data_IF_183398995992
#
_entry.id   IF_183398995992
#
_cell.length_a   1.000
_cell.length_b   1.000
_cell.length_c   1.000
_cell.angle_alpha   90.00
_cell.angle_beta   90.00
_cell.angle_gamma   90.00
#
_symmetry.space_group_name_H-M   'P 1'
#
loop_
_entity.id
_entity.type
_entity.pdbx_description
1 polymer ?
#
# COMPACT_ATOMS: atom_id res chain seq x y z
N UNK A 1 52.87 -28.82 -23.36
CA UNK A 1 52.01 -29.19 -22.57
C UNK A 1 52.31 -27.92 -21.60
N UNK A 2 51.49 -26.50 -21.62
CA UNK A 2 51.62 -25.32 -20.86
C UNK A 2 50.30 -25.44 -20.12
N UNK A 3 49.87 -25.61 -18.79
CA UNK A 3 48.81 -24.96 -17.88
C UNK A 3 48.31 -23.84 -18.03
N UNK A 4 47.74 -23.46 -18.12
CA UNK A 4 47.47 -21.48 -17.48
C UNK A 4 46.64 -21.70 -16.26
N UNK A 5 47.81 -20.50 -15.44
CA UNK A 5 46.90 -20.66 -14.12
C UNK A 5 45.78 -19.29 -13.97
N UNK A 6 44.77 -19.47 -14.05
CA UNK A 6 43.94 -18.29 -14.08
C UNK A 6 43.76 -18.02 -13.09
N UNK A 7 44.46 -17.03 -12.15
CA UNK A 7 44.14 -16.52 -11.23
C UNK A 7 42.87 -15.74 -10.79
N UNK A 8 42.42 -16.42 -9.94
CA UNK A 8 41.03 -15.77 -8.94
C UNK A 8 41.52 -14.45 -8.48
N UNK A 9 40.85 -13.32 -9.03
CA UNK A 9 41.21 -11.94 -8.29
C UNK A 9 39.81 -11.94 -7.55
N UNK A 10 40.23 -11.99 -5.55
CA UNK A 10 38.85 -11.76 -4.75
C UNK A 10 38.71 -10.44 -5.15
N UNK A 11 37.62 -9.87 -5.57
CA UNK A 11 37.15 -8.65 -5.20
C UNK A 11 36.94 -8.46 -3.82
N UNK A 12 37.61 -7.57 -2.94
CA UNK A 12 37.10 -7.26 -1.69
C UNK A 12 36.24 -5.90 -2.37
N UNK A 13 34.83 -5.82 -1.72
CA UNK A 13 34.13 -4.98 -1.79
C UNK A 13 34.36 -4.29 -0.33
N UNK A 14 34.60 -3.03 -1.04
CA UNK A 14 35.05 -1.70 0.58
C UNK A 14 33.60 -1.66 1.28
N UNK A 15 33.66 -1.23 2.49
CA UNK A 15 33.08 -1.27 3.50
C UNK A 15 32.01 -0.02 2.84
N UNK A 16 32.26 0.99 1.99
CA UNK A 16 31.62 2.43 1.54
C UNK A 16 30.33 2.05 0.68
N UNK A 17 31.04 0.66 -0.09
CA UNK A 17 29.87 0.03 -0.85
C UNK A 17 28.43 -0.55 -0.79
N UNK A 18 29.02 -1.12 0.68
CA UNK A 18 28.02 -1.78 1.54
C UNK A 18 26.67 -0.34 2.58
N UNK A 19 27.36 0.80 2.08
CA UNK A 19 26.13 1.86 2.73
C UNK A 19 25.35 2.50 1.79
N UNK A 20 25.28 2.16 0.53
CA UNK A 20 24.57 2.47 -0.59
C UNK A 20 23.56 1.81 -0.84
N UNK A 21 23.00 0.56 -0.27
CA UNK A 21 21.90 -0.28 -0.51
C UNK A 21 20.69 -0.22 0.56
N UNK A 22 21.28 0.38 1.56
CA UNK A 22 20.35 0.20 2.86
C UNK A 22 18.84 1.64 2.75
N UNK A 23 19.18 2.45 1.70
CA UNK A 23 18.33 3.77 1.55
C UNK A 23 16.66 3.32 1.02
N UNK A 24 16.09 1.85 0.57
CA UNK A 24 15.09 1.41 0.38
C UNK A 24 14.83 0.97 1.68
N UNK A 25 13.83 2.09 2.29
CA UNK A 25 13.33 1.97 3.48
C UNK A 25 11.91 1.01 3.45
N UNK A 26 12.52 -0.11 4.09
CA UNK A 26 12.01 -1.75 4.42
C UNK A 26 10.54 -1.57 4.79
N UNK A 27 9.96 -0.12 6.13
CA UNK A 27 8.97 -0.28 6.29
C UNK A 27 8.06 0.68 5.86
N UNK A 28 8.37 1.27 4.36
CA UNK A 28 7.18 2.41 3.85
C UNK A 28 6.42 1.07 3.22
N UNK A 29 5.27 1.87 3.40
CA UNK A 29 3.61 0.88 2.93
C UNK A 29 3.53 1.54 1.15
N UNK A 30 4.47 1.94 0.98
CA UNK A 30 4.40 2.76 -0.95
C UNK A 30 4.75 1.65 -1.37
N UNK A 31 4.71 1.66 -3.07
CA UNK A 31 5.34 0.67 -3.39
C UNK A 31 6.45 0.98 -4.36
N UNK A 32 7.54 0.08 -4.79
CA UNK A 32 8.69 0.03 -4.84
C UNK A 32 8.90 -0.63 -5.82
N UNK A 33 9.63 -0.80 -7.22
CA UNK A 33 9.69 -1.38 -8.47
C UNK A 33 9.91 -2.83 -8.15
N UNK A 34 10.82 -3.00 -6.99
CA UNK A 34 11.41 -4.19 -6.76
C UNK A 34 10.27 -5.08 -6.13
N UNK A 35 8.98 -4.53 -5.42
CA UNK A 35 8.31 -5.14 -5.07
C UNK A 35 7.81 -6.11 -5.76
N UNK A 36 7.57 -5.93 -7.53
CA UNK A 36 6.93 -6.78 -8.45
C UNK A 36 7.12 -7.84 -8.58
N UNK A 37 8.47 -8.31 -8.60
CA UNK A 37 8.98 -9.59 -8.93
C UNK A 37 8.69 -10.43 -7.77
N UNK A 38 8.86 -9.87 -6.61
CA UNK A 38 8.88 -10.89 -4.79
C UNK A 38 6.91 -10.74 -4.90
N UNK A 39 6.29 -9.46 -4.91
CA UNK A 39 5.11 -9.88 -4.49
C UNK A 39 4.18 -10.77 -5.39
N UNK A 40 4.18 -10.47 -6.86
CA UNK A 40 3.50 -11.22 -7.77
C UNK A 40 3.49 -12.75 -7.94
N UNK A 41 4.18 -13.35 -7.58
CA UNK A 41 4.10 -14.89 -7.09
C UNK A 41 3.23 -15.36 -5.47
N UNK A 42 3.59 -14.10 -4.58
CA UNK A 42 2.58 -14.22 -3.38
C UNK A 42 1.53 -13.98 -3.25
N UNK A 43 1.11 -13.22 -4.14
CA UNK A 43 -0.52 -12.62 -4.48
C UNK A 43 -1.28 -14.07 -4.36
N UNK A 44 -2.47 -13.57 -3.88
CA UNK A 44 -3.96 -14.71 -3.71
C UNK A 44 -4.43 -14.42 -5.08
N UNK A 45 -4.66 -15.78 -5.31
CA UNK A 45 -5.44 -15.54 -6.90
C UNK A 45 -7.27 -15.63 -6.66
N UNK A 46 -7.63 -15.96 -5.35
CA UNK A 46 -9.10 -16.32 -5.26
C UNK A 46 -9.35 -15.70 -3.79
N UNK A 47 -10.72 -15.14 -3.60
CA UNK A 47 -11.01 -15.04 -2.41
C UNK A 47 -10.81 -15.86 -1.53
N UNK A 48 -10.89 -17.27 -1.24
CA UNK A 48 -10.39 -18.07 -0.52
C UNK A 48 -9.33 -18.15 0.02
N UNK A 49 -8.08 -17.86 -0.48
CA UNK A 49 -6.73 -17.82 -0.49
C UNK A 49 -6.69 -16.51 0.20
N UNK A 50 -7.31 -14.90 0.38
CA UNK A 50 -6.78 -13.88 0.62
C UNK A 50 -7.56 -13.57 2.37
N UNK A 51 -6.20 -13.60 2.89
CA UNK A 51 -6.65 -13.56 4.46
C UNK A 51 -6.51 -12.48 5.19
N UNK A 52 -8.20 -12.54 5.85
CA UNK A 52 -8.22 -11.36 6.91
C UNK A 52 -9.12 -10.24 5.78
N UNK A 53 -9.74 -9.27 5.86
CA UNK A 53 -10.78 -8.58 5.51
C UNK A 53 -12.23 -9.29 5.07
N UNK A 54 -12.39 -10.18 6.76
CA UNK A 54 -13.63 -11.15 6.40
C UNK A 54 -15.18 -10.22 5.98
N UNK A 55 -15.20 -8.90 6.23
CA UNK A 55 -16.82 -8.49 6.13
C UNK A 55 -16.78 -8.34 4.71
N UNK A 56 -15.21 -7.28 3.77
CA UNK A 56 -15.06 -7.23 2.82
C UNK A 56 -15.15 -8.56 2.25
N UNK A 57 -15.03 -9.54 1.94
CA UNK A 57 -14.99 -10.61 1.44
C UNK A 57 -15.95 -11.31 1.68
N UNK A 58 -17.11 -11.65 2.64
CA UNK A 58 -18.38 -11.93 2.23
C UNK A 58 -19.46 -11.24 1.90
N UNK A 59 -19.33 -10.15 1.83
CA UNK A 59 -20.00 -8.74 0.63
C UNK A 59 -19.51 -9.30 -0.64
N UNK A 60 -18.50 -9.11 -0.58
CA UNK A 60 -17.82 -9.22 -2.42
C UNK A 60 -18.65 -10.42 -3.37
N UNK A 61 -18.22 -11.52 -1.68
CA UNK A 61 -18.31 -13.28 -2.70
C UNK A 61 -20.04 -12.98 -3.03
N UNK A 62 -21.28 -12.81 -2.09
CA UNK A 62 -22.54 -12.50 -2.44
C UNK A 62 -22.65 -11.36 -4.18
N UNK A 63 -21.81 -10.47 -4.23
CA UNK A 63 -22.03 -9.60 -4.71
C UNK A 63 -21.15 -10.42 -6.26
N UNK A 64 -20.46 -10.85 -6.27
CA UNK A 64 -19.97 -11.69 -7.69
C UNK A 64 -20.91 -13.10 -7.89
N UNK A 65 -21.73 -13.63 -6.82
CA UNK A 65 -22.34 -14.87 -7.41
C UNK A 65 -23.54 -14.16 -7.46
N UNK A 66 -24.34 -13.65 -7.11
CA UNK A 66 -25.36 -12.61 -7.82
C UNK A 66 -25.17 -12.25 -8.83
N UNK A 67 -24.07 -11.54 -9.38
CA UNK A 67 -23.56 -11.05 -10.75
C UNK A 67 -23.52 -12.23 -11.85
N UNK A 68 -22.84 -13.15 -11.33
CA UNK A 68 -22.94 -14.64 -12.44
C UNK A 68 -23.69 -15.23 -12.77
N UNK A 69 -24.56 -15.48 -11.47
CA UNK A 69 -26.30 -15.67 -11.75
C UNK A 69 -26.88 -15.09 -12.48
N UNK A 70 -27.07 -13.57 -12.70
CA UNK A 70 -27.74 -12.92 -13.93
C UNK A 70 -27.40 -12.94 -15.02
N UNK A 71 -25.29 -13.34 -15.15
CA UNK A 71 -24.64 -13.06 -16.44
C UNK A 71 -24.54 -11.30 -16.60
N UNK A 72 -24.61 -11.04 -15.51
CA UNK A 72 -23.93 -9.57 -15.90
C UNK A 72 -22.80 -9.28 -15.05
N UNK A 73 -21.95 -7.81 -16.15
CA UNK A 73 -21.34 -7.37 -14.89
C UNK A 73 -21.28 -6.93 -13.73
N UNK A 74 -20.16 -7.18 -12.44
CA UNK A 74 -20.55 -6.48 -11.04
C UNK A 74 -20.14 -5.29 -11.56
N UNK A 75 -20.99 -4.75 -10.55
CA UNK A 75 -21.05 -3.23 -10.17
C UNK A 75 -19.60 -2.32 -9.74
N UNK A 76 -19.50 -1.21 -9.73
CA UNK A 76 -17.99 -0.68 -9.78
C UNK A 76 -18.06 -0.80 -8.08
N UNK A 77 -16.95 -0.76 -8.18
CA UNK A 77 -16.43 -1.05 -7.05
C UNK A 77 -15.30 0.10 -6.42
N UNK A 78 -14.89 0.82 -5.16
CA UNK A 78 -14.29 1.28 -4.75
C UNK A 78 -13.48 1.09 -3.38
N UNK A 79 -12.12 0.85 -3.56
CA UNK A 79 -11.57 0.18 -2.43
C UNK A 79 -11.23 1.24 -2.10
N UNK A 80 -11.27 1.39 -0.65
CA UNK A 80 -10.34 2.74 -0.09
C UNK A 80 -9.64 2.11 1.62
N UNK A 81 -8.60 2.80 1.76
CA UNK A 81 -7.96 2.52 2.85
C UNK A 81 -5.96 2.92 2.43
N UNK A 82 -5.47 2.51 3.40
CA UNK A 82 -4.35 3.07 3.82
C UNK A 82 -3.07 2.13 3.21
N UNK A 83 -2.37 2.58 2.39
CA UNK A 83 -1.24 1.93 1.37
C UNK A 83 -0.84 0.32 1.71
N UNK A 84 -0.59 -0.71 1.00
CA UNK A 84 0.02 -1.98 1.40
C UNK A 84 -0.76 -3.06 1.59
N UNK A 85 -2.23 -2.70 1.68
CA UNK A 85 -3.32 -3.67 2.64
C UNK A 85 -3.70 -4.66 1.22
N UNK A 86 -3.65 -4.22 -0.16
CA UNK A 86 -3.87 -5.58 -0.81
C UNK A 86 -5.24 -4.47 -1.55
N UNK A 87 -5.14 -3.41 -2.35
CA UNK A 87 -6.35 -3.01 -3.06
C UNK A 87 -6.07 -3.70 -4.26
N UNK A 88 -4.95 -3.39 -4.80
CA UNK A 88 -4.37 -3.78 -6.07
C UNK A 88 -5.16 -5.67 -6.64
N UNK A 89 -4.52 -6.78 -5.27
CA UNK A 89 -4.54 -8.32 -5.69
C UNK A 89 -6.16 -7.98 -5.28
N UNK A 90 -6.88 -7.40 -4.27
CA UNK A 90 -8.50 -7.71 -4.17
C UNK A 90 -8.97 -7.58 -5.62
N UNK A 91 -8.67 -6.48 -6.50
CA UNK A 91 -9.53 -6.21 -7.98
C UNK A 91 -8.87 -7.38 -8.80
N UNK A 92 -7.29 -7.86 -9.11
CA UNK A 92 -7.11 -8.83 -9.46
C UNK A 92 -8.02 -10.32 -9.90
N UNK A 93 -8.15 -10.13 -7.71
CA UNK A 93 -8.91 -11.48 -7.20
C UNK A 93 -10.61 -11.48 -7.88
N UNK A 94 -11.11 -10.27 -7.59
CA UNK A 94 -12.61 -10.06 -8.24
C UNK A 94 -12.46 -10.67 -9.86
N UNK A 95 -11.75 -9.88 -10.39
CA UNK A 95 -11.25 -10.39 -12.29
C UNK A 95 -11.49 -11.51 -12.30
N UNK A 96 -10.22 -12.47 -11.36
CA UNK A 96 -10.29 -13.91 -11.67
C UNK A 96 -11.19 -14.72 -11.22
N UNK A 97 -12.63 -14.17 -10.12
CA UNK A 97 -13.35 -14.86 -9.54
C UNK A 97 -14.58 -14.73 -10.82
N UNK A 98 -15.03 -13.57 -11.24
CA UNK A 98 -15.52 -12.85 -12.28
C UNK A 98 -15.11 -14.01 -14.00
N UNK A 99 -13.96 -14.54 -13.97
CA UNK A 99 -13.68 -14.95 -15.04
C UNK A 99 -12.96 -14.50 -16.26
N UNK A 100 -12.83 -13.05 -15.91
CA UNK A 100 -12.57 -11.92 -16.75
C UNK A 100 -11.53 -11.19 -17.15
N UNK A 101 -11.04 -10.07 -17.71
CA UNK A 101 -9.49 -9.72 -17.72
C UNK A 101 -9.43 -8.48 -16.69
N UNK A 102 -8.76 -8.21 -16.56
CA UNK A 102 -8.29 -6.99 -15.48
C UNK A 102 -7.71 -6.15 -16.80
N UNK A 103 -7.74 -5.04 -16.83
CA UNK A 103 -6.64 -4.14 -17.34
C UNK A 103 -6.47 -2.55 -16.01
N UNK A 104 -4.99 -3.05 -15.39
CA UNK A 104 -4.51 -2.25 -14.35
C UNK A 104 -3.94 -0.60 -14.93
N UNK A 105 -4.44 0.65 -14.28
CA UNK A 105 -3.74 2.04 -14.60
C UNK A 105 -3.64 2.58 -13.43
N UNK A 106 -2.83 4.01 -13.71
CA UNK A 106 -3.01 4.44 -12.19
C UNK A 106 -3.87 6.18 -12.34
N UNK A 107 -4.07 6.89 -11.38
CA UNK A 107 -4.85 7.82 -11.63
C UNK A 107 -3.31 9.28 -12.17
N UNK A 108 -2.51 8.87 -11.92
CA UNK A 108 -1.00 9.85 -12.35
C UNK A 108 -0.51 9.36 -14.12
N UNK A 109 -0.97 8.04 -14.44
CA UNK A 109 -0.97 7.56 -16.14
C UNK A 109 -2.06 7.97 -16.86
N UNK A 110 -3.41 8.59 -16.13
CA UNK A 110 -3.98 9.39 -16.98
C UNK A 110 -4.00 10.57 -17.21
N UNK A 111 -3.39 11.08 -18.08
CA UNK A 111 -2.89 12.38 -17.50
C UNK A 111 -4.33 13.43 -18.43
N UNK A 112 -4.79 12.74 -19.47
CA UNK A 112 -5.68 13.47 -20.10
C UNK A 112 -6.99 12.70 -20.73
N UNK A 113 -7.92 13.28 -21.26
CA UNK A 113 -9.26 12.28 -21.19
C UNK A 113 -9.29 11.12 -22.45
N UNK A 114 -8.43 11.59 -23.72
CA UNK A 114 -7.94 10.96 -24.49
C UNK A 114 -7.33 9.45 -23.77
N UNK A 115 -6.49 9.80 -22.72
CA UNK A 115 -5.77 8.42 -22.37
C UNK A 115 -6.65 7.49 -21.68
N UNK A 116 -7.67 8.03 -20.63
CA UNK A 116 -9.08 7.31 -20.74
C UNK A 116 -9.97 6.43 -21.70
N UNK A 117 -10.01 7.36 -22.74
CA UNK A 117 -11.61 6.77 -24.48
C UNK A 117 -10.19 5.94 -24.49
N UNK A 118 -9.51 6.11 -24.47
CA UNK A 118 -8.49 4.76 -25.07
C UNK A 118 -8.47 3.52 -24.27
N UNK A 119 -8.32 3.16 -23.05
CA UNK A 119 -8.62 2.49 -22.20
C UNK A 119 -9.60 1.39 -22.29
N UNK A 120 -10.75 2.45 -22.50
CA UNK A 120 -12.26 2.18 -22.28
C UNK A 120 -12.77 1.57 -23.48
N UNK A 121 -12.27 2.02 -24.59
CA UNK A 121 -13.11 1.30 -26.17
C UNK A 121 -12.19 0.17 -26.25
N UNK A 122 -11.05 -0.11 -25.58
CA UNK A 122 -10.17 -1.39 -25.54
C UNK A 122 -10.56 -2.46 -24.91
N UNK A 123 -11.40 -2.11 -23.86
CA UNK A 123 -12.35 -3.53 -22.96
C UNK A 123 -13.09 -4.24 -23.63
N UNK A 124 -13.03 -5.37 -23.51
CA UNK A 124 -13.96 -6.16 -23.79
C UNK A 124 -15.57 -6.53 -22.71
N UNK A 125 -16.49 -6.66 -23.01
CA UNK A 125 -17.80 -6.92 -21.93
C UNK A 125 -17.60 -7.95 -21.16
N UNK A 126 -18.05 -7.26 -20.33
CA UNK A 126 -17.42 -7.87 -18.40
C UNK A 126 -15.86 -7.64 -17.81
N UNK A 127 -15.31 -6.82 -18.78
CA UNK A 127 -13.36 -6.59 -18.60
C UNK A 127 -13.64 -5.79 -16.71
N UNK A 128 -12.91 -6.03 -16.12
CA UNK A 128 -12.43 -5.26 -15.01
C UNK A 128 -11.45 -4.29 -15.61
N UNK A 129 -11.95 -2.81 -15.19
CA UNK A 129 -10.71 -1.73 -15.38
C UNK A 129 -10.27 -0.93 -13.81
N UNK A 130 -9.10 -1.75 -13.53
CA UNK A 130 -8.78 -0.93 -12.27
C UNK A 130 -7.69 0.09 -12.34
N UNK A 131 -8.10 1.30 -11.49
CA UNK A 131 -7.58 2.75 -11.32
C UNK A 131 -6.96 2.84 -10.05
N UNK A 132 -5.72 2.52 -9.94
CA UNK A 132 -5.16 2.95 -8.67
C UNK A 132 -5.13 4.32 -8.53
N UNK A 133 -4.91 4.73 -7.30
CA UNK A 133 -5.29 6.02 -6.92
C UNK A 133 -6.07 7.03 -7.60
N UNK A 134 -7.38 6.37 -7.67
CA UNK A 134 -7.96 7.51 -8.32
C UNK A 134 -8.70 8.73 -7.66
N UNK A 135 -8.23 9.64 -6.75
CA UNK A 135 -8.58 9.80 -6.49
C UNK A 135 -7.40 11.76 -7.16
N UNK A 136 -6.07 10.87 -8.04
CA UNK A 136 -5.26 11.90 -8.21
C UNK A 136 -6.12 11.69 -9.84
N UNK A 137 -6.89 11.93 -10.54
CA UNK A 137 -7.75 12.17 -11.48
C UNK A 137 -7.76 13.45 -12.02
N UNK A 138 -7.41 14.12 -13.04
CA UNK A 138 -8.29 15.43 -13.34
C UNK A 138 -9.48 15.68 -13.19
N UNK A 139 -10.48 16.79 -13.56
CA UNK A 139 -11.41 16.78 -13.53
C UNK A 139 -12.01 16.80 -14.77
N UNK A 140 -11.33 16.85 -16.02
CA UNK A 140 -11.67 16.59 -17.56
C UNK A 140 -11.40 14.84 -17.86
N UNK A 141 -10.82 14.34 -17.00
CA UNK A 141 -10.71 12.67 -16.50
C UNK A 141 -12.23 12.34 -16.12
N UNK A 142 -12.45 12.91 -15.05
CA UNK A 142 -13.60 12.34 -14.42
C UNK A 142 -14.75 12.63 -14.89
N UNK A 143 -15.13 13.66 -15.46
CA UNK A 143 -16.06 14.09 -16.70
C UNK A 143 -16.37 13.54 -17.79
N UNK A 144 -15.40 12.82 -18.36
CA UNK A 144 -15.45 11.04 -19.31
C UNK A 144 -15.67 10.30 -18.23
N UNK A 145 -15.55 10.00 -17.59
CA UNK A 145 -15.92 8.42 -16.86
C UNK A 145 -17.52 8.32 -16.10
N UNK A 146 -17.78 9.18 -15.60
CA UNK A 146 -19.37 9.84 -15.53
C UNK A 146 -20.04 8.84 -16.43
N UNK A 147 -20.24 9.53 -17.01
CA UNK A 147 -21.06 8.53 -18.35
C UNK A 147 -20.46 7.35 -18.88
N UNK A 148 -19.26 7.22 -18.45
CA UNK A 148 -18.82 5.56 -19.08
C UNK A 148 -19.55 4.40 -17.80
N UNK A 149 -19.75 5.28 -16.75
CA UNK A 149 -20.20 4.37 -16.00
C UNK A 149 -21.64 4.02 -15.72
N UNK A 150 -22.10 4.86 -16.11
CA UNK A 150 -23.77 5.11 -16.24
C UNK A 150 -24.45 4.58 -17.09
N UNK A 151 -23.99 5.05 -18.07
CA UNK A 151 -24.52 4.76 -19.68
C UNK A 151 -23.89 3.94 -21.00
N UNK A 152 -22.65 3.69 -20.00
CA UNK A 152 -21.60 2.36 -20.71
C UNK A 152 -21.13 3.20 -22.46
N UNK A 153 -20.98 4.82 -22.01
CA UNK A 153 -20.86 5.53 -23.36
C UNK A 153 -20.15 6.89 -23.02
N UNK A 154 -19.13 7.19 -24.09
CA UNK A 154 -18.12 8.22 -23.84
C UNK A 154 -18.61 9.58 -25.15
N UNK A 155 -18.76 10.62 -25.05
CA UNK A 155 -18.73 11.48 -25.59
C UNK A 155 -17.61 12.11 -26.53
N UNK A 156 -17.13 12.22 -27.43
CA UNK A 156 -15.91 12.39 -27.92
C UNK A 156 -15.97 13.89 -29.22
N UNK A 157 -15.62 14.80 -28.39
CA UNK A 157 -15.92 16.15 -29.13
C UNK A 157 -14.87 16.23 -30.46
N UNK A 158 -15.11 16.23 -31.53
CA UNK A 158 -13.89 16.13 -33.06
C UNK A 158 -14.66 17.96 -33.13
N UNK A 159 -13.10 18.62 -33.62
CA UNK A 159 -13.15 19.45 -34.63
C UNK A 159 -13.04 20.64 -33.38
N UNK A 160 -13.07 22.09 -33.77
CA UNK A 160 -13.20 23.34 -33.06
C UNK A 160 -13.79 24.16 -33.61
N UNK A 161 -14.65 24.81 -32.55
CA UNK A 161 -15.55 25.87 -32.79
C UNK A 161 -16.82 25.50 -34.04
N UNK A 162 -17.26 26.31 -35.12
CA UNK A 162 -18.33 25.71 -35.40
C UNK A 162 -18.55 24.51 -35.92
N UNK A 163 -17.25 23.69 -35.86
CA UNK A 163 -17.34 22.26 -36.81
C UNK A 163 -17.19 21.33 -35.79
N UNK A 164 -17.48 21.95 -34.42
CA UNK A 164 -16.96 20.29 -33.23
C UNK A 164 -18.37 19.66 -34.05
N UNK A 165 -18.20 18.38 -33.76
CA UNK A 165 -19.21 17.27 -33.78
C UNK A 165 -18.97 16.24 -32.49
N UNK A 166 -19.69 16.14 -31.94
CA UNK A 166 -20.37 15.12 -30.95
C UNK A 166 -20.01 13.90 -31.59
N UNK A 167 -19.92 12.65 -31.36
CA UNK A 167 -19.46 11.34 -31.80
C UNK A 167 -19.92 10.50 -30.01
N UNK A 168 -21.05 10.29 -29.73
CA UNK A 168 -21.45 9.03 -28.75
C UNK A 168 -20.75 7.76 -28.92
N UNK A 169 -20.31 7.44 -28.59
CA UNK A 169 -18.94 6.29 -28.65
C UNK A 169 -19.68 4.77 -27.35
N UNK A 170 -20.92 4.00 -28.00
CA UNK A 170 -21.03 2.72 -26.82
C UNK A 170 -19.60 2.42 -26.50
N UNK A 171 -19.37 1.50 -25.33
CA UNK A 171 -18.87 0.79 -24.50
C UNK A 171 -19.65 -0.22 -24.24
N UNK A 172 -18.53 -1.55 -24.42
CA UNK A 172 -19.13 -2.68 -23.45
C UNK A 172 -19.14 -2.58 -22.36
N UNK A 173 -20.31 -3.49 -21.70
CA UNK A 173 -20.41 -3.48 -20.38
C UNK A 173 -18.82 -3.67 -19.44
N UNK A 174 -18.83 -2.68 -18.56
CA UNK A 174 -17.56 -3.72 -17.66
C UNK A 174 -17.78 -2.87 -16.17
N UNK A 175 -16.82 -3.42 -15.24
CA UNK A 175 -16.80 -3.29 -14.03
C UNK A 175 -15.61 -2.21 -13.86
N UNK A 176 -15.85 -0.74 -13.22
CA UNK A 176 -14.62 -0.10 -12.65
C UNK A 176 -14.28 -0.40 -11.49
N UNK A 177 -12.92 -0.73 -11.26
CA UNK A 177 -12.63 -0.57 -9.90
C UNK A 177 -11.26 0.26 -9.60
N UNK A 178 -12.39 1.29 -8.38
CA UNK A 178 -11.40 2.70 -8.06
C UNK A 178 -10.66 2.17 -6.78
N UNK A 179 -9.64 2.43 -6.56
CA UNK A 179 -8.57 2.48 -5.54
C UNK A 179 -8.13 3.77 -5.06
N UNK A 180 -7.98 3.71 -4.11
CA UNK A 180 -7.51 5.03 -3.26
C UNK A 180 -7.43 4.77 -1.72
N UNK A 181 -6.44 5.83 -0.91
CA UNK A 181 -5.57 5.84 -0.09
C UNK A 181 -6.25 7.30 0.87
N UNK A 182 -7.15 8.03 -0.13
CA UNK A 182 -7.62 9.26 0.52
C UNK A 182 -9.05 9.49 -0.11
N UNK A 183 -9.64 8.58 0.48
CA UNK A 183 -11.08 8.59 0.14
C UNK A 183 -12.06 10.21 0.15
N UNK A 184 -11.28 10.98 1.22
CA UNK A 184 -12.48 12.20 1.33
C UNK A 184 -11.52 13.00 0.07
N UNK A 185 -10.82 12.73 -0.57
CA UNK A 185 -10.35 13.90 -1.76
C UNK A 185 -10.99 13.30 -2.99
N UNK A 186 -11.78 11.75 -3.17
CA UNK A 186 -12.48 11.85 -4.38
C UNK A 186 -14.19 12.82 -4.48
N UNK A 187 -14.05 13.18 -5.56
CA UNK A 187 -15.23 14.09 -6.12
C UNK A 187 -16.18 13.19 -5.47
N UNK A 188 -17.77 14.14 -4.87
CA UNK A 188 -19.09 13.55 -4.38
C UNK A 188 -19.61 12.60 -5.72
N UNK A 189 -19.36 13.69 -7.30
CA UNK A 189 -20.27 12.98 -8.18
C UNK A 189 -19.85 11.82 -8.69
N UNK A 190 -18.02 11.12 -8.68
CA UNK A 190 -17.02 9.99 -8.64
C UNK A 190 -17.94 8.87 -7.81
N UNK A 191 -17.78 9.35 -6.18
CA UNK A 191 -17.83 8.28 -5.45
C UNK A 191 -19.26 7.62 -5.11
N UNK A 192 -20.19 8.89 -5.63
CA UNK A 192 -22.09 8.41 -5.73
C UNK A 192 -22.47 6.92 -7.12
N UNK A 193 -21.38 7.03 -7.70
CA UNK A 193 -21.34 5.90 -8.62
C UNK A 193 -20.73 4.75 -8.71
N UNK A 194 -20.11 4.49 -7.46
CA UNK A 194 -19.64 2.96 -6.91
C UNK A 194 -20.92 2.37 -6.53
N UNK A 195 -21.31 1.46 -6.81
CA UNK A 195 -22.46 0.41 -6.02
C UNK A 195 -21.61 -0.47 -5.37
N UNK A 196 -20.22 -0.29 -4.92
CA UNK A 196 -20.19 -1.26 -3.81
C UNK A 196 -18.63 -0.53 -3.26
N UNK A 197 -18.76 -0.09 -2.43
CA UNK A 197 -17.70 0.38 -1.47
C UNK A 197 -17.06 -0.18 -0.19
N UNK A 198 -15.91 -0.21 -0.24
CA UNK A 198 -14.88 -1.11 0.79
C UNK A 198 -14.50 -0.70 1.40
N UNK A 199 -14.38 -0.03 2.75
CA UNK A 199 -12.98 0.08 3.50
C UNK A 199 -11.74 -1.10 3.80
N UNK A 200 -10.82 -0.81 3.43
CA UNK A 200 -9.72 -2.12 4.01
C UNK A 200 -8.89 -1.46 4.86
N UNK A 201 -9.03 -2.40 6.54
CA UNK A 201 -8.81 -2.55 7.30
C UNK A 201 -7.30 -2.85 7.86
N UNK A 202 -6.76 -2.43 8.92
CA UNK A 202 -4.84 -2.70 9.18
C UNK A 202 -5.24 -4.00 9.54
N UNK A 203 -4.47 -5.08 9.35
CA UNK A 203 -4.45 -6.77 9.50
C UNK A 203 -4.22 -6.78 11.39
N UNK A 204 -4.41 -7.41 12.09
CA UNK A 204 -3.99 -8.10 12.97
C UNK A 204 -2.70 -9.02 12.84
N UNK A 205 -1.74 -8.83 13.87
CA UNK A 205 -0.55 -9.79 14.09
C UNK A 205 -0.68 -11.45 13.54
N UNK A 206 -1.86 -11.89 13.83
CA UNK A 206 -2.23 -13.22 13.56
C UNK A 206 -3.16 -13.50 12.40
N UNK A 207 -3.59 -12.51 12.12
CA UNK A 207 -3.67 -12.42 10.35
C UNK A 207 -2.45 -12.48 9.40
N UNK A 208 -1.50 -11.27 9.79
CA UNK A 208 -0.08 -11.37 9.28
C UNK A 208 0.38 -12.56 9.46
N UNK A 209 0.59 -13.38 10.57
CA UNK A 209 1.60 -14.18 10.47
C UNK A 209 0.81 -15.36 9.74
N UNK A 210 -0.36 -15.54 9.39
CA UNK A 210 -0.74 -16.34 8.87
C UNK A 210 -0.66 -16.09 7.14
N UNK A 211 -0.47 -14.67 6.69
CA UNK A 211 0.04 -14.49 5.32
C UNK A 211 1.62 -14.50 5.54
N UNK A 212 2.65 -14.32 6.47
CA UNK A 212 3.76 -14.64 6.08
C UNK A 212 4.18 -16.53 6.15
N UNK A 213 3.32 -16.86 6.64
CA UNK A 213 3.47 -18.29 6.52
C UNK A 213 3.13 -18.77 5.51
N UNK A 214 2.31 -18.25 4.82
CA UNK A 214 1.90 -18.72 3.71
C UNK A 214 2.80 -18.29 2.32
N UNK A 215 3.20 -17.25 2.78
CA UNK A 215 4.61 -16.60 1.81
C UNK A 215 5.47 -17.03 1.81
N UNK A 216 5.88 -17.39 3.54
CA UNK A 216 7.02 -18.61 2.86
C UNK A 216 7.01 -19.97 2.66
N UNK A 217 6.06 -20.63 2.96
CA UNK A 217 5.46 -22.11 2.10
C UNK A 217 5.71 -21.81 0.26
N UNK A 218 5.63 -20.83 -0.13
CA UNK A 218 5.61 -20.45 -1.88
C UNK A 218 6.78 -19.87 -1.92
N UNK A 219 7.84 -19.34 -0.71
CA UNK A 219 9.06 -19.39 -1.30
C UNK A 219 9.94 -20.41 -0.59
N UNK A 220 9.14 -21.78 -0.35
CA UNK A 220 9.70 -22.52 -0.25
C UNK A 220 10.67 -22.36 1.02
N UNK A 221 10.40 -21.84 2.06
CA UNK A 221 10.90 -21.32 3.20
C UNK A 221 10.45 -22.17 4.39
N UNK A 222 11.55 -22.89 5.78
CA UNK A 222 10.70 -23.39 6.72
C UNK A 222 10.63 -22.35 7.54
N UNK A 223 9.49 -21.84 8.43
CA UNK A 223 9.78 -20.44 9.47
C UNK A 223 8.90 -21.51 10.50
N UNK A 224 9.13 -21.14 12.03
CA UNK A 224 8.51 -21.49 13.23
C UNK A 224 7.29 -20.66 13.20
N UNK A 225 6.26 -20.69 14.45
CA UNK A 225 5.16 -20.44 14.00
C UNK A 225 5.60 -19.11 15.32
N UNK A 226 6.66 -18.89 15.63
CA UNK A 226 7.03 -17.32 16.65
C UNK A 226 7.51 -16.60 15.83
N UNK A 227 8.42 -17.12 14.51
CA UNK A 227 9.42 -16.06 13.96
C UNK A 227 8.39 -15.57 13.17
N UNK A 228 7.05 -16.81 12.68
CA UNK A 228 6.26 -15.72 11.25
C UNK A 228 4.86 -14.61 12.49
N UNK A 229 4.80 -14.68 13.90
CA UNK A 229 4.35 -13.80 14.33
C UNK A 229 4.42 -12.89 14.93
N UNK A 230 6.39 -12.93 15.11
CA UNK A 230 7.12 -11.63 15.52
C UNK A 230 7.71 -10.93 13.90
N UNK A 231 7.10 -11.74 12.67
CA UNK A 231 7.76 -10.82 11.89
C UNK A 231 6.49 -9.90 11.22
N UNK A 232 5.76 -10.75 11.78
CA UNK A 232 4.02 -10.12 11.18
C UNK A 232 3.41 -9.02 12.11
N UNK A 233 4.39 -9.05 13.81
CA UNK A 233 4.35 -7.92 14.57
C UNK A 233 4.85 -6.55 14.39
N UNK A 234 6.01 -6.38 14.17
CA UNK A 234 6.95 -5.68 13.25
C UNK A 234 6.33 -5.02 11.89
N UNK A 235 5.24 -5.22 11.16
CA UNK A 235 4.76 -5.21 9.71
C UNK A 235 3.88 -4.15 9.97
N UNK A 236 3.68 -3.45 10.64
CA UNK A 236 2.76 -2.51 10.60
C UNK A 236 1.26 -2.50 10.14
N UNK A 237 0.93 -3.68 10.35
CA UNK A 237 -0.89 -4.29 10.06
C UNK A 237 -0.56 -3.99 8.59
N UNK A 238 0.35 -4.31 7.79
CA UNK A 238 0.46 -4.46 6.37
C UNK A 238 0.94 -5.67 5.61
N UNK A 239 0.47 -6.39 4.67
CA UNK A 239 0.88 -7.55 4.06
C UNK A 239 1.70 -7.19 3.06
N UNK A 240 2.09 -5.97 2.92
CA UNK A 240 3.29 -5.57 1.90
C UNK A 240 4.83 -5.46 2.71
N UNK A 241 4.57 -4.66 3.87
CA UNK A 241 5.74 -4.78 4.84
C UNK A 241 6.31 -6.11 5.31
N UNK A 242 5.29 -6.88 5.50
CA UNK A 242 5.36 -8.44 6.01
C UNK A 242 5.96 -9.36 4.88
N UNK A 243 5.71 -9.43 3.85
CA UNK A 243 6.45 -9.54 2.77
C UNK A 243 7.81 -8.96 2.62
N UNK A 244 8.06 -8.11 3.02
CA UNK A 244 9.45 -7.30 2.40
C UNK A 244 10.41 -7.80 3.77
N UNK A 245 10.07 -8.02 4.64
CA UNK A 245 10.42 -8.23 6.19
C UNK A 245 10.64 -9.94 5.91
N UNK A 246 9.71 -10.90 5.75
CA UNK A 246 9.96 -12.19 5.82
C UNK A 246 11.29 -12.45 4.20
N UNK A 247 11.25 -11.73 3.41
CA UNK A 247 12.27 -11.52 2.51
C UNK A 247 13.94 -11.46 3.08
N UNK A 248 13.59 -10.12 3.96
CA UNK A 248 15.22 -10.27 4.54
C UNK A 248 15.69 -10.99 5.81
N UNK A 249 14.27 -11.35 6.45
CA UNK A 249 14.71 -12.38 7.39
C UNK A 249 15.41 -13.95 6.52
N UNK A 250 14.62 -14.14 5.45
CA UNK A 250 14.98 -15.62 4.65
C UNK A 250 16.26 -15.23 4.05
N UNK A 251 17.05 -13.70 3.84
CA UNK A 251 18.41 -13.86 3.89
C UNK A 251 19.65 -14.07 4.97
N UNK A 252 19.19 -13.61 5.92
CA UNK A 252 19.68 -13.92 6.96
C UNK A 252 19.26 -15.46 7.76
N UNK A 253 18.63 -15.81 7.70
CA UNK A 253 18.18 -17.92 7.45
C UNK A 253 19.33 -18.34 7.08
N UNK A 254 19.30 -18.13 5.52
CA UNK A 254 19.98 -18.83 4.50
C UNK A 254 21.71 -18.95 4.87
N UNK A 255 22.02 -17.56 5.73
CA UNK A 255 23.18 -17.45 5.85
C UNK A 255 23.67 -17.76 7.88
N UNK A 256 22.50 -17.88 8.23
CA UNK A 256 22.78 -18.18 9.46
C UNK A 256 22.24 -19.60 10.36
N UNK A 257 21.03 -19.98 9.47
CA UNK A 257 20.77 -21.19 10.25
C UNK A 257 19.88 -22.18 9.20
N UNK A 258 20.91 -22.64 7.87
CA UNK A 258 20.42 -23.43 6.90
C UNK A 258 19.46 -23.22 6.48
N UNK A 259 18.60 -22.01 6.24
CA UNK A 259 18.01 -21.91 5.25
C UNK A 259 16.46 -21.89 6.16
N UNK A 260 16.39 -22.17 7.75
CA UNK A 260 15.25 -22.17 8.17
C UNK A 260 15.07 -20.93 9.19
N UNK A 261 14.25 -20.23 9.25
CA UNK A 261 13.82 -19.33 9.89
C UNK A 261 13.30 -19.41 11.74
N UNK A 262 13.79 -19.64 11.95
CA UNK A 262 13.81 -19.20 13.85
C UNK A 262 13.82 -18.20 14.41
N UNK A 263 13.19 -17.78 15.69
CA UNK A 263 12.71 -16.82 16.06
C UNK A 263 13.83 -16.28 16.72
N UNK A 264 15.29 -16.89 16.63
CA UNK A 264 15.90 -15.91 17.27
C UNK A 264 16.96 -15.49 15.55
N UNK A 265 16.64 -16.33 14.75
CA UNK A 265 17.27 -15.85 13.10
C UNK A 265 15.99 -14.32 12.65
N UNK A 266 14.61 -14.46 13.05
CA UNK A 266 13.95 -13.33 12.89
C UNK A 266 14.39 -11.82 13.68
N UNK A 267 14.24 -12.49 14.89
CA UNK A 267 14.92 -10.94 15.79
C UNK A 267 15.68 -10.63 15.52
N UNK A 268 16.77 -11.02 15.39
CA UNK A 268 18.60 -10.37 15.10
C UNK A 268 18.52 -10.11 13.49
N UNK A 269 17.80 -10.43 12.61
CA UNK A 269 17.47 -9.71 11.24
C UNK A 269 16.86 -8.59 11.59
N UNK A 270 15.72 -8.57 12.27
CA UNK A 270 15.12 -7.00 12.50
C UNK A 270 15.70 -6.79 13.51
N UNK A 271 16.05 -6.99 13.93
CA UNK A 271 17.50 -5.43 15.01
C UNK A 271 18.53 -5.05 13.92
N UNK A 272 18.95 -5.88 13.48
CA UNK A 272 20.29 -5.26 12.12
C UNK A 272 19.39 -4.35 11.26
N UNK A 273 18.25 -4.79 11.02
CA UNK A 273 17.53 -3.82 10.43
C UNK A 273 17.09 -2.26 10.92
N UNK A 274 17.47 -2.33 11.95
CA UNK A 274 16.84 -1.16 12.90
C UNK A 274 15.39 -0.89 13.00
N UNK A 275 14.22 -2.55 13.19
CA UNK A 275 13.53 -2.36 13.19
C UNK A 275 12.82 -2.25 14.73
N UNK A 276 12.14 -1.87 15.53
CA UNK A 276 11.97 -2.00 17.26
C UNK A 276 10.75 -3.39 16.77
N UNK A 277 10.31 -3.55 17.84
CA UNK A 277 9.23 -4.38 18.57
C UNK A 277 8.17 -3.91 18.24
N UNK A 278 7.81 -2.39 17.77
CA UNK A 278 6.52 -1.76 17.01
C UNK A 278 6.62 -1.49 16.01
N UNK A 279 7.79 -2.37 15.56
CA UNK A 279 7.90 -1.47 13.38
C UNK A 279 8.79 -0.29 13.26
N UNK A 280 8.64 0.09 14.22
CA UNK A 280 9.61 1.66 14.03
C UNK A 280 10.64 1.42 13.73
N UNK A 281 11.03 2.55 12.55
CA UNK A 281 12.35 2.57 11.81
C UNK A 281 12.93 3.35 12.14
N UNK A 282 14.60 3.64 11.97
CA UNK A 282 15.42 4.47 11.92
C UNK A 282 14.95 5.98 11.64
N UNK A 283 13.67 6.26 10.90
CA UNK A 283 13.09 7.61 10.44
C UNK A 283 12.28 8.22 11.33
N UNK A 284 11.44 6.76 11.63
CA UNK A 284 10.15 6.96 12.73
C UNK A 284 10.95 8.04 14.19
N UNK A 285 11.85 6.91 14.36
CA UNK A 285 12.49 7.44 15.72
C UNK A 285 13.20 8.24 15.46
N UNK A 286 13.41 9.13 14.46
CA UNK A 286 14.29 10.28 14.14
C UNK A 286 13.21 11.57 14.28
N UNK A 287 12.14 11.51 13.58
CA UNK A 287 11.28 11.87 13.67
C UNK A 287 10.61 12.35 14.74
N UNK A 288 9.87 10.84 15.55
CA UNK A 288 9.72 11.56 16.98
C UNK A 288 10.82 12.21 17.78
N UNK A 289 11.87 11.94 17.81
CA UNK A 289 12.74 12.67 18.88
C UNK A 289 13.51 14.02 18.30
N UNK A 290 13.53 14.21 16.61
CA UNK A 290 13.59 15.36 16.68
C UNK A 290 12.77 16.56 17.39
N UNK A 291 11.42 16.07 17.13
CA UNK A 291 10.39 16.66 17.43
C UNK A 291 10.16 17.15 19.01
N UNK A 292 10.84 16.19 19.60
CA UNK A 292 11.41 15.74 21.36
C UNK A 292 12.59 17.08 21.26
N UNK A 293 13.02 17.15 20.92
CA UNK A 293 14.73 17.32 21.20
C UNK A 293 14.34 18.93 20.78
N UNK A 294 13.96 19.79 19.83
CA UNK A 294 14.06 20.65 19.10
C UNK A 294 12.71 21.61 19.35
N UNK A 295 11.90 20.93 19.30
CA UNK A 295 10.39 21.26 19.47
C UNK A 295 9.47 20.66 20.70
N UNK A 296 10.13 20.65 22.01
CA UNK A 296 9.40 20.11 23.00
C UNK A 296 7.99 19.44 22.92
N UNK A 297 8.36 18.66 21.81
CA UNK A 297 7.18 17.56 21.21
C UNK A 297 6.23 18.28 20.46
N UNK A 298 5.88 19.40 20.39
CA UNK A 298 5.23 20.57 19.18
C UNK A 298 4.55 21.30 19.84
N UNK A 299 3.20 22.06 19.74
CA UNK A 299 3.22 21.58 18.19
C UNK A 299 3.97 22.08 16.75
N UNK A 300 4.18 20.90 15.78
CA UNK A 300 5.02 22.01 14.70
C UNK A 300 4.85 21.52 13.61
N UNK A 301 4.48 21.96 12.51
CA UNK A 301 3.92 22.47 10.83
C UNK A 301 4.91 20.78 10.41
N UNK A 302 4.31 20.58 9.45
CA UNK A 302 4.79 19.65 8.36
C UNK A 302 5.89 19.91 7.78
N UNK A 303 5.86 21.11 7.05
CA UNK A 303 7.32 21.95 6.35
C UNK A 303 8.81 21.82 7.10
N UNK A 304 8.22 22.08 9.06
CA UNK A 304 9.40 22.11 9.76
C UNK A 304 10.14 20.99 10.39
N UNK A 305 8.92 19.89 10.54
CA UNK A 305 9.49 18.98 10.42
C UNK A 305 10.24 17.87 9.09
N UNK A 306 9.76 18.19 8.09
CA UNK A 306 10.04 17.72 7.00
C UNK A 306 11.99 18.21 6.57
N UNK A 307 11.73 19.36 7.16
CA UNK A 307 13.27 20.46 6.67
C UNK A 307 14.05 19.75 8.20
N UNK A 308 13.86 19.89 9.18
CA UNK A 308 14.67 19.09 10.09
C UNK A 308 14.78 17.45 10.33
N UNK A 309 14.21 16.80 9.52
CA UNK A 309 14.50 15.39 9.62
C UNK A 309 15.07 14.85 7.84
N UNK A 310 15.27 15.92 7.11
CA UNK A 310 15.62 16.09 6.14
C UNK A 310 14.97 14.74 5.12
N UNK A 311 13.56 15.35 5.07
CA UNK A 311 12.65 14.16 4.62
C UNK A 311 11.90 15.14 3.57
N UNK A 312 11.35 14.85 2.78
CA UNK A 312 10.36 15.50 2.00
C UNK A 312 8.82 15.64 2.74
N UNK A 313 8.08 16.85 2.79
CA UNK A 313 7.06 16.57 3.74
C UNK A 313 5.69 15.75 3.35
N UNK A 314 5.48 15.81 1.64
CA UNK A 314 4.57 14.41 1.33
C UNK A 314 5.12 13.25 1.97
N UNK A 315 6.27 12.77 2.00
CA UNK A 315 6.91 11.56 2.37
C UNK A 315 6.32 11.02 4.27
N UNK A 316 6.85 12.35 4.83
CA UNK A 316 6.42 12.32 5.84
C UNK A 316 4.77 12.50 6.09
N UNK A 317 4.00 13.21 5.65
CA UNK A 317 2.92 12.73 5.49
C UNK A 317 1.78 11.46 4.95
N UNK A 318 2.15 10.87 4.42
CA UNK A 318 1.78 9.69 3.47
C UNK A 318 2.48 8.40 4.17
N UNK A 319 3.73 8.13 3.93
CA UNK A 319 4.63 6.84 4.60
C UNK A 319 4.42 6.87 6.83
N UNK A 320 5.11 8.14 7.52
CA UNK A 320 5.43 8.31 8.69
C UNK A 320 4.29 8.26 9.48
N UNK A 321 3.59 9.52 9.15
CA UNK A 321 2.46 9.96 10.38
C UNK A 321 1.23 9.05 10.12
N UNK A 322 0.84 8.06 8.87
CA UNK A 322 -0.22 7.77 9.05
C UNK A 322 0.05 6.32 10.24
N UNK A 323 1.22 5.41 10.04
CA UNK A 323 0.97 4.69 11.00
C UNK A 323 1.73 5.09 12.35
N UNK A 324 2.75 6.45 13.03
CA UNK A 324 2.48 6.83 14.40
C UNK A 324 1.31 7.29 14.92
N UNK A 325 0.32 7.81 13.88
CA UNK A 325 -0.88 8.21 14.39
C UNK A 325 -1.71 7.21 14.66
N UNK A 326 -1.76 6.01 13.83
CA UNK A 326 -2.45 5.00 14.38
C UNK A 326 -1.99 4.09 16.02
N UNK A 327 -0.66 4.17 16.02
CA UNK A 327 -0.46 3.81 17.40
C UNK A 327 -0.10 4.66 18.46
N UNK A 328 -0.71 5.88 18.29
CA UNK A 328 -1.01 6.89 19.09
C UNK A 328 0.46 7.57 19.57
N UNK A 329 1.54 7.55 19.01
CA UNK A 329 2.88 7.91 19.38
C UNK A 329 3.02 10.28 18.72
N UNK A 330 1.85 9.88 17.74
CA UNK A 330 1.49 11.02 16.65
C UNK A 330 0.40 11.55 16.88
N UNK A 331 0.07 12.76 17.78
CA UNK A 331 -1.10 13.31 17.14
C UNK A 331 -1.55 14.84 16.47
N UNK A 332 -2.48 15.06 15.73
CA UNK A 332 -2.72 16.10 14.39
C UNK A 332 -3.48 17.18 15.21
N UNK A 333 -3.13 18.27 15.44
CA UNK A 333 -4.15 19.25 16.00
C UNK A 333 -3.74 20.36 15.14
N UNK A 334 -4.62 21.75 15.24
CA UNK A 334 -5.40 22.63 14.18
C UNK A 334 -3.52 23.53 14.02
N UNK A 335 -2.77 23.28 15.15
CA UNK A 335 -1.50 24.33 15.08
C UNK A 335 -0.56 23.47 14.57
N UNK A 336 -0.37 21.93 14.22
CA UNK A 336 0.71 21.36 14.18
C UNK A 336 0.61 19.52 14.70
N UNK A 337 1.64 19.30 14.59
CA UNK A 337 2.13 18.00 15.09
C UNK A 337 2.54 17.52 16.39
N UNK A 338 2.00 17.17 17.21
CA UNK A 338 2.36 16.80 18.32
C UNK A 338 2.99 15.24 18.72
N UNK A 339 3.76 15.02 19.56
CA UNK A 339 4.45 13.44 20.11
C UNK A 339 3.54 13.74 21.34
N UNK A 340 2.88 12.04 21.62
CA UNK A 340 2.15 11.79 22.82
C UNK A 340 2.92 11.93 23.89
N UNK A 341 2.43 11.52 24.83
CA UNK A 341 2.80 11.14 25.94
C UNK A 341 3.76 9.48 26.10
N UNK A 342 2.74 8.44 24.90
CA UNK A 342 3.13 7.04 24.79
C UNK A 342 4.64 7.37 23.74
N UNK A 343 4.57 8.40 22.91
CA UNK A 343 5.86 8.46 21.92
C UNK A 343 6.53 9.03 22.87
N UNK A 344 6.73 9.41 24.00
CA UNK A 344 7.78 9.61 24.65
C UNK A 344 8.31 9.01 25.47
N UNK A 345 7.43 7.83 25.85
CA UNK A 345 7.85 6.72 26.62
C UNK A 345 8.12 5.48 26.19
N UNK A 346 8.27 5.38 24.87
CA UNK A 346 8.64 4.31 23.92
C UNK A 346 10.09 4.81 23.69
N UNK A 347 10.21 6.31 23.44
CA UNK A 347 11.68 6.54 23.31
C UNK A 347 12.60 6.63 24.76
N UNK A 348 11.67 6.18 26.16
CA UNK A 348 12.83 6.06 27.22
C UNK A 348 12.79 7.21 27.89
N UNK A 349 11.70 8.29 27.01
CA UNK A 349 12.10 9.91 27.63
C UNK A 349 10.74 10.13 28.21
N UNK A 350 10.65 10.75 29.51
CA UNK A 350 9.74 11.46 30.27
C UNK A 350 9.11 13.00 29.51
N UNK A 351 7.69 12.61 29.78
CA UNK A 351 6.63 13.23 28.78
C UNK A 351 6.56 14.47 29.78
N UNK A 352 6.49 15.86 29.25
CA UNK A 352 6.51 16.84 30.09
C UNK A 352 5.35 16.94 30.85
N UNK A 353 5.45 17.65 31.75
CA UNK A 353 3.94 17.72 33.06
C UNK A 353 3.03 18.21 32.84
N UNK A 354 2.64 18.88 31.14
CA UNK A 354 1.69 19.87 31.22
C UNK A 354 1.44 19.32 29.09
N UNK A 355 1.41 18.18 29.16
CA UNK A 355 1.11 17.93 27.79
C UNK A 355 -0.36 17.52 27.75
N UNK A 356 -1.29 18.15 27.91
CA UNK A 356 -2.59 18.39 27.92
C UNK A 356 -2.90 18.28 26.22
N UNK A 357 -2.64 16.96 25.81
CA UNK A 357 -3.19 16.40 24.25
C UNK A 357 -4.45 16.33 24.33
N UNK A 358 -5.05 17.19 23.29
CA UNK A 358 -7.29 17.25 23.15
C UNK A 358 -7.42 16.03 23.01
N UNK A 359 -8.04 15.60 23.45
CA UNK A 359 -8.82 14.07 23.02
C UNK A 359 -9.32 14.70 21.59
N UNK A 360 -8.71 13.24 21.08
CA UNK A 360 -8.60 13.01 19.35
C UNK A 360 -10.22 12.61 19.59
N UNK A 361 -10.76 13.73 18.82
CA UNK A 361 -12.12 13.36 18.27
C UNK A 361 -11.96 12.43 17.13
N UNK A 362 -12.66 10.98 17.49
CA UNK A 362 -12.22 10.32 16.23
C UNK A 362 -13.65 10.85 15.68
N UNK A 363 -13.74 11.01 14.33
CA UNK A 363 -13.89 11.73 13.09
C UNK A 363 -14.32 9.65 12.50
N UNK A 364 -15.78 10.00 12.54
CA UNK A 364 -16.15 8.53 12.37
C UNK A 364 -16.75 8.77 10.56
#
# INVERSE_FOLDING_TARGET
MKRSHESFQSHTVSPDDMEMDFENNITTPEYVPEDAEVENPLRPRTLREYIGQEKAKENLSIFIEAAKIRRESLDHVLLYGPPGLGKTTLAAIIANEMGVNIRITSGPAIEKPGDLAALLTNLNPGDVLFIDEIHRLSRSVEEILYPAMEDFAIDIITGKGQMAASYHLPLPRFTLIGATTRAGQLSAPLRDRFGVILRLEMYTPEELARIVTRSAGILELEIDPDAALEVASRSRGTPRIANRLLKRVRDFALVMNDGRVSLEVAQIALERQEIDELGLDKTDRRLLKTMIDFYNGGPVGLETIAAAVGEEAVTIEDVYEPYLMQIGFLARTPRGRCVTPAGYLHLGLKPPRAAHVPEQQTLY
#
